data_IF_100245435361
#
_entry.id   IF_100245435361
#
_cell.length_a   1.000
_cell.length_b   1.000
_cell.length_c   1.000
_cell.angle_alpha   90.00
_cell.angle_beta   90.00
_cell.angle_gamma   90.00
#
_symmetry.space_group_name_H-M   'P 1'
#
loop_
_entity.id
_entity.type
_entity.pdbx_description
1 polymer ?
#
# COMPACT_ATOMS: atom_id res chain seq x y z
N UNK A 1 -18.10 -7.44 7.77
CA UNK A 1 -16.49 -6.67 8.15
C UNK A 1 -15.95 -5.44 8.02
N UNK A 2 -15.72 -5.05 9.18
CA UNK A 2 -15.77 -3.59 9.56
C UNK A 2 -14.82 -2.21 8.38
N UNK A 3 -15.72 -1.70 8.59
CA UNK A 3 -15.21 -0.40 7.47
C UNK A 3 -13.92 0.23 8.36
N UNK A 4 -12.90 0.27 7.63
CA UNK A 4 -11.84 1.02 7.81
C UNK A 4 -11.06 1.59 7.20
N UNK A 5 -9.83 2.62 6.72
CA UNK A 5 -8.74 3.22 5.88
C UNK A 5 -8.15 2.08 5.59
N UNK A 6 -7.93 1.25 4.55
CA UNK A 6 -7.26 0.16 4.28
C UNK A 6 -5.57 0.45 3.26
N UNK A 7 -4.87 -0.32 3.69
CA UNK A 7 -3.67 -0.45 2.32
C UNK A 7 -3.69 -2.06 1.81
N UNK A 8 -3.09 -1.59 0.57
CA UNK A 8 -3.15 -2.20 -0.42
C UNK A 8 -1.72 -2.35 -1.25
N UNK A 9 -1.33 -3.69 -1.39
CA UNK A 9 0.02 -3.81 -2.47
C UNK A 9 -0.46 -4.93 -3.51
N UNK A 10 0.21 -4.58 -4.58
CA UNK A 10 -0.18 -5.24 -5.93
C UNK A 10 0.15 -5.33 -7.31
N UNK A 11 -0.19 -6.11 -8.18
CA UNK A 11 0.23 -6.24 -9.42
C UNK A 11 -0.97 -5.95 -10.50
N UNK A 12 -1.00 -4.76 -11.38
CA UNK A 12 -1.70 -4.21 -12.34
C UNK A 12 -1.70 -5.87 -14.02
N UNK A 13 -2.52 -5.77 -14.02
CA UNK A 13 -2.69 -6.79 -15.29
C UNK A 13 -1.52 -6.29 -16.63
N UNK A 14 -1.34 -5.32 -16.68
CA UNK A 14 0.03 -4.16 -17.39
C UNK A 14 1.24 -4.65 -16.88
N UNK A 15 1.67 -5.60 -15.90
CA UNK A 15 2.81 -5.59 -15.52
C UNK A 15 3.48 -4.95 -14.56
N UNK A 16 3.02 -3.97 -14.03
CA UNK A 16 2.87 -2.74 -13.09
C UNK A 16 2.75 -3.06 -11.62
N UNK A 17 3.35 -2.80 -11.12
CA UNK A 17 3.25 -2.73 -9.46
C UNK A 17 2.96 -1.54 -9.06
N UNK A 18 1.61 -1.93 -8.16
CA UNK A 18 1.00 -0.53 -7.78
C UNK A 18 0.98 -0.32 -5.98
N UNK A 19 1.20 0.31 -5.03
CA UNK A 19 0.88 0.23 -3.67
C UNK A 19 -0.10 1.72 -3.75
N UNK A 20 -0.95 1.26 -2.49
CA UNK A 20 -2.31 2.52 -2.65
C UNK A 20 -2.81 2.29 -1.16
N UNK A 21 -3.86 3.19 -1.12
CA UNK A 21 -4.53 3.42 0.36
C UNK A 21 -5.81 3.57 -0.13
N UNK A 22 -6.86 3.59 0.45
CA UNK A 22 -8.30 4.09 0.62
C UNK A 22 -8.48 5.25 0.98
N UNK A 23 -9.04 6.57 0.81
CA UNK A 23 -9.38 7.53 0.97
C UNK A 23 -10.13 7.76 2.21
N UNK A 24 -11.64 6.97 1.76
CA UNK A 24 -12.56 6.39 2.48
C UNK A 24 -12.66 5.22 3.26
N UNK A 25 -13.35 5.23 4.71
CA UNK A 25 -13.39 3.78 4.98
C UNK A 25 -13.78 2.94 4.02
N UNK A 26 -13.39 1.57 4.02
CA UNK A 26 -14.17 0.42 3.16
C UNK A 26 -13.73 -0.93 3.76
N UNK A 27 -14.56 -1.80 2.93
CA UNK A 27 -14.54 -3.07 3.77
C UNK A 27 -14.03 -3.81 2.74
N UNK A 28 -12.47 -5.19 3.06
CA UNK A 28 -12.29 -5.49 2.47
C UNK A 28 -12.75 -5.72 0.77
N UNK A 29 -14.03 -7.23 1.01
CA UNK A 29 -14.87 -7.39 0.02
C UNK A 29 -14.94 -6.44 -1.19
N UNK A 30 -15.53 -5.10 -0.84
CA UNK A 30 -15.31 -4.07 -1.81
C UNK A 30 -14.23 -3.58 -1.99
N UNK A 31 -12.63 -3.09 -1.45
CA UNK A 31 -11.94 -3.00 -1.66
C UNK A 31 -10.91 -4.05 -3.00
N UNK A 32 -11.61 -5.40 -2.86
CA UNK A 32 -10.99 -6.16 -3.36
C UNK A 32 -11.87 -6.19 -5.10
N UNK A 33 -13.19 -6.07 -5.24
CA UNK A 33 -13.34 -6.17 -6.17
C UNK A 33 -13.51 -4.60 -7.19
N UNK A 34 -13.24 -3.44 -6.34
CA UNK A 34 -12.52 -2.33 -6.84
C UNK A 34 -11.26 -2.50 -7.61
N UNK A 35 -10.79 -3.43 -7.12
CA UNK A 35 -8.88 -3.18 -7.46
C UNK A 35 -9.02 -4.02 -8.42
N UNK A 36 -10.15 -5.45 -8.57
CA UNK A 36 -10.42 -5.95 -9.85
C UNK A 36 -11.12 -5.29 -10.78
N UNK A 37 -12.03 -4.22 -11.07
CA UNK A 37 -12.69 -3.71 -11.93
C UNK A 37 -11.52 -2.70 -12.38
N UNK A 38 -10.51 -2.00 -11.65
CA UNK A 38 -9.35 -1.26 -12.52
C UNK A 38 -8.30 -1.72 -12.51
N UNK A 39 -8.24 -3.39 -12.68
CA UNK A 39 -7.08 -3.90 -13.45
C UNK A 39 -6.30 -4.67 -12.94
N UNK A 40 -6.21 -4.75 -11.83
CA UNK A 40 -5.24 -5.75 -10.81
C UNK A 40 -5.38 -7.16 -11.27
N UNK A 41 -4.09 -7.81 -11.23
CA UNK A 41 -4.19 -8.91 -11.38
C UNK A 41 -4.13 -9.82 -10.08
N UNK A 42 -2.88 -9.16 -9.50
CA UNK A 42 -2.72 -9.95 -8.01
C UNK A 42 -3.08 -8.66 -6.74
N UNK A 43 -3.74 -8.74 -5.56
CA UNK A 43 -3.59 -8.25 -4.90
C UNK A 43 -3.32 -8.53 -3.35
N UNK A 44 -2.75 -7.97 -2.54
CA UNK A 44 -2.99 -8.22 -1.11
C UNK A 44 -2.95 -6.83 0.12
N UNK A 45 -3.91 -7.42 0.87
CA UNK A 45 -4.53 -6.21 1.32
C UNK A 45 -3.71 -6.05 2.89
N UNK A 46 -3.17 -4.87 3.02
CA UNK A 46 -2.15 -4.20 3.99
C UNK A 46 -3.06 -4.28 5.42
N UNK A 47 -1.55 -3.87 6.52
CA UNK A 47 -2.13 -2.97 7.57
C UNK A 47 -3.16 -2.31 7.57
N UNK A 48 -4.20 -1.70 8.45
CA UNK A 48 -5.36 -1.07 8.04
C UNK A 48 -5.52 -0.12 8.99
N UNK A 49 -6.57 0.52 9.08
CA UNK A 49 -6.99 1.67 10.03
C UNK A 49 -6.34 2.72 10.70
N UNK A 50 -5.87 3.01 11.56
CA UNK A 50 -5.20 4.34 12.34
C UNK A 50 -3.62 4.21 11.98
N UNK A 51 -3.00 2.84 11.12
CA UNK A 51 -1.83 2.53 10.43
C UNK A 51 -1.88 3.06 9.25
N UNK A 52 -3.12 2.76 8.14
CA UNK A 52 -3.14 3.34 6.87
C UNK A 52 -2.18 4.32 6.64
N UNK A 53 -1.39 4.51 5.63
CA UNK A 53 -0.44 5.53 5.35
C UNK A 53 0.33 5.72 4.05
N UNK A 54 0.31 6.66 2.66
CA UNK A 54 1.33 6.41 1.70
C UNK A 54 1.78 7.65 1.88
N UNK A 55 3.06 7.38 1.74
CA UNK A 55 4.30 8.79 1.46
C UNK A 55 4.68 8.66 0.11
N UNK A 56 5.15 10.13 -0.62
CA UNK A 56 5.87 9.75 -1.96
C UNK A 56 6.52 11.51 -1.42
N UNK A 57 8.10 10.82 -1.94
CA UNK A 57 9.13 11.95 -1.82
C UNK A 57 9.09 12.22 -0.53
N UNK A 58 9.00 11.26 0.37
CA UNK A 58 9.30 11.84 2.01
C UNK A 58 7.73 12.79 2.25
N UNK A 59 6.74 12.97 1.37
CA UNK A 59 5.29 13.71 2.09
C UNK A 59 3.87 12.60 2.38
N UNK A 60 3.57 12.84 3.32
CA UNK A 60 2.20 11.99 3.04
C UNK A 60 0.93 12.59 2.39
N UNK A 61 0.69 11.80 1.71
CA UNK A 61 -0.53 11.73 0.83
C UNK A 61 -1.99 11.49 1.78
N UNK A 62 -2.18 10.87 3.26
CA UNK A 62 -3.27 10.89 4.03
C UNK A 62 -2.86 12.49 5.01
N UNK A 63 -4.70 12.30 5.15
CA UNK A 63 -4.92 13.85 5.93
C UNK A 63 -4.84 14.10 7.23
N UNK A 64 -4.53 12.52 8.51
CA UNK A 64 -4.18 12.52 9.67
C UNK A 64 -2.39 12.17 9.58
N UNK A 65 -1.91 12.39 11.11
CA UNK A 65 -0.79 11.30 11.53
C UNK A 65 -0.95 9.85 11.61
N UNK A 66 -0.20 9.02 10.74
CA UNK A 66 -0.86 7.54 11.31
C UNK A 66 0.30 7.14 12.50
N UNK A 67 -0.27 6.47 12.69
CA UNK A 67 0.34 5.74 13.77
C UNK A 67 1.91 4.90 13.26
N UNK A 68 3.20 4.73 13.90
CA UNK A 68 4.41 3.97 13.60
C UNK A 68 4.09 2.59 13.67
N UNK A 69 4.24 2.47 12.46
CA UNK A 69 4.32 0.53 11.83
C UNK A 69 5.78 0.19 11.62
N UNK A 70 6.28 -1.11 12.30
CA UNK A 70 7.42 -2.05 11.95
C UNK A 70 7.60 -2.38 10.36
N UNK A 71 7.20 -2.39 9.91
CA UNK A 71 7.45 -2.90 8.18
C UNK A 71 6.60 -2.10 7.38
N UNK A 72 7.23 -1.95 6.23
CA UNK A 72 6.29 -1.09 5.18
C UNK A 72 6.90 -2.13 3.67
N UNK A 73 5.82 -1.59 2.76
CA UNK A 73 6.01 -1.86 1.38
C UNK A 73 6.30 -0.44 0.52
N UNK A 74 7.66 -0.42 -0.02
CA UNK A 74 7.85 0.47 -0.92
C UNK A 74 8.51 -0.06 -2.12
N UNK A 75 8.30 0.79 -3.26
CA UNK A 75 8.38 1.02 -4.41
C UNK A 75 9.62 2.02 -5.26
N UNK A 76 10.92 1.64 -4.84
CA UNK A 76 12.15 2.31 -4.68
C UNK A 76 13.28 2.01 -6.26
N UNK A 77 13.83 2.78 -6.26
CA UNK A 77 14.44 3.10 -7.75
C UNK A 77 15.33 1.61 -7.62
N UNK A 78 15.99 0.82 -8.87
CA UNK A 78 16.92 0.13 -8.25
C UNK A 78 18.33 0.31 -8.01
N UNK A 79 18.47 2.04 -7.94
CA UNK A 79 19.56 2.71 -7.86
C UNK A 79 19.56 3.27 -6.47
N UNK A 80 18.15 3.04 -5.68
CA UNK A 80 18.20 3.59 -4.21
C UNK A 80 18.52 2.53 -3.14
N UNK A 81 18.09 1.24 -3.94
CA UNK A 81 17.57 0.20 -2.74
C UNK A 81 19.69 -0.29 -1.98
N UNK A 82 20.47 0.30 -2.99
CA UNK A 82 21.97 0.30 -1.92
C UNK A 82 22.33 1.41 -1.00
N UNK A 83 21.26 2.34 -0.99
CA UNK A 83 21.34 3.23 0.45
C UNK A 83 20.47 3.20 1.40
N UNK A 84 19.59 2.14 1.55
CA UNK A 84 18.44 2.02 2.43
C UNK A 84 18.96 1.40 3.72
N UNK A 85 19.03 1.94 4.93
CA UNK A 85 18.81 0.95 6.80
C UNK A 85 17.99 0.36 6.64
N UNK A 86 17.02 0.55 5.56
CA UNK A 86 15.86 -0.77 6.03
C UNK A 86 16.39 -2.20 5.54
N UNK A 87 16.32 -3.17 6.44
CA UNK A 87 16.49 -4.58 5.82
C UNK A 87 15.06 -5.13 4.84
N UNK A 88 15.48 -5.23 3.64
CA UNK A 88 14.63 -5.92 2.58
C UNK A 88 14.66 -7.67 2.70
N UNK A 89 13.29 -7.59 2.68
CA UNK A 89 13.37 -9.39 2.99
C UNK A 89 13.25 -9.77 1.06
N UNK A 90 14.37 -10.41 1.33
CA UNK A 90 14.65 -11.04 -0.39
C UNK A 90 14.32 -12.64 -0.15
N UNK A 91 13.49 -13.29 -1.65
CA UNK A 91 13.24 -14.14 -1.49
C UNK A 91 13.59 -14.86 -2.69
#
# INVERSE_FOLDING_TARGET
>A
MAEWLRAFWGIHRSGQPIIGVSYKRIGSVKLAQLLAQVGFRDAVMLDSGASTSLVYEGKSLVRYTPRPVPHVVALVSPKSVSKSTCVVAQY
#
